data_IF_489151789202
#
_entry.id   IF_489151789202
#
_cell.length_a   1.000
_cell.length_b   1.000
_cell.length_c   1.000
_cell.angle_alpha   90.00
_cell.angle_beta   90.00
_cell.angle_gamma   90.00
#
_symmetry.space_group_name_H-M   'P 1'
#
loop_
_entity.id
_entity.type
_entity.pdbx_description
1 polymer ?
#
# COMPACT_ATOMS: atom_id res chain seq x y z
N UNK A 1 9.71 40.09 2.13
CA UNK A 1 8.94 39.05 1.12
C UNK A 1 9.59 37.60 0.69
N UNK A 2 9.31 36.45 1.12
CA UNK A 2 10.15 35.74 0.65
C UNK A 2 9.34 35.43 -0.81
N UNK A 3 10.44 35.44 -1.75
CA UNK A 3 10.11 35.05 -2.95
C UNK A 3 10.26 33.26 -3.26
N UNK A 4 8.97 33.24 -2.89
CA UNK A 4 8.39 31.75 -3.88
C UNK A 4 7.99 32.03 -4.72
N UNK A 5 8.05 30.97 -5.56
CA UNK A 5 7.37 30.50 -6.95
C UNK A 5 7.21 29.35 -6.94
N UNK A 6 5.62 28.79 -7.26
CA UNK A 6 5.07 27.48 -7.73
C UNK A 6 4.69 27.32 -8.79
N UNK A 7 5.16 26.20 -9.22
CA UNK A 7 4.65 25.70 -10.88
C UNK A 7 3.71 24.79 -10.52
N UNK A 8 2.76 24.21 -11.72
CA UNK A 8 2.71 22.94 -11.57
C UNK A 8 2.51 22.38 -13.06
N UNK A 9 3.29 20.89 -12.84
CA UNK A 9 3.42 19.89 -14.77
C UNK A 9 2.78 19.00 -14.57
N UNK A 10 2.86 18.40 -15.79
CA UNK A 10 2.68 17.01 -15.34
C UNK A 10 3.35 16.08 -15.48
N UNK A 11 4.57 16.18 -15.60
CA UNK A 11 5.86 15.70 -16.24
C UNK A 11 7.29 16.51 -15.73
N UNK A 12 7.95 16.05 -15.02
CA UNK A 12 9.36 16.50 -13.93
C UNK A 12 10.29 16.64 -15.35
N UNK A 13 10.97 17.44 -15.90
CA UNK A 13 12.34 17.89 -16.42
C UNK A 13 13.33 16.73 -15.48
N UNK A 14 14.53 16.43 -16.09
CA UNK A 14 15.28 15.67 -15.16
C UNK A 14 15.87 16.52 -14.24
N UNK A 15 15.85 17.86 -14.43
CA UNK A 15 16.29 18.88 -12.94
C UNK A 15 15.72 18.95 -12.21
N UNK A 16 14.31 19.17 -12.40
CA UNK A 16 13.15 18.86 -11.51
C UNK A 16 12.98 17.55 -10.49
N UNK A 17 13.25 16.75 -11.55
CA UNK A 17 13.28 15.03 -10.68
C UNK A 17 14.51 14.78 -9.92
N UNK A 18 15.79 15.40 -10.08
CA UNK A 18 16.86 15.86 -9.61
C UNK A 18 16.92 16.17 -7.77
N UNK A 19 16.30 17.33 -7.64
CA UNK A 19 15.44 18.55 -6.97
C UNK A 19 14.47 17.49 -6.12
N UNK A 20 13.87 17.09 -7.20
CA UNK A 20 12.50 16.21 -5.96
C UNK A 20 13.49 14.97 -5.02
N UNK A 21 14.12 14.20 -6.04
CA UNK A 21 14.91 13.26 -5.15
C UNK A 21 15.88 13.48 -4.08
N UNK A 22 16.48 14.43 -4.13
CA UNK A 22 17.00 15.46 -3.29
C UNK A 22 16.46 15.82 -1.85
N UNK A 23 15.18 16.29 -2.21
CA UNK A 23 14.38 16.80 -1.30
C UNK A 23 13.53 15.45 -0.38
N UNK A 24 13.02 14.45 -1.24
CA UNK A 24 12.63 13.06 -0.79
C UNK A 24 14.04 12.62 0.15
N UNK A 25 15.55 12.19 -0.30
CA UNK A 25 16.65 12.22 0.69
C UNK A 25 16.28 12.77 1.99
N UNK A 26 16.32 14.22 1.99
CA UNK A 26 16.37 14.85 2.85
C UNK A 26 15.15 14.27 4.15
N UNK A 27 13.87 14.66 3.55
CA UNK A 27 12.77 14.20 4.58
C UNK A 27 13.20 12.75 4.76
N UNK A 28 13.57 11.69 4.37
CA UNK A 28 13.62 10.22 4.75
C UNK A 28 14.41 9.92 5.69
N UNK A 29 15.83 10.88 5.55
CA UNK A 29 16.71 11.10 6.63
C UNK A 29 16.18 11.74 8.19
N UNK A 30 15.20 12.67 8.05
CA UNK A 30 15.09 13.32 8.90
C UNK A 30 13.99 12.46 9.74
N UNK A 31 13.01 12.29 8.82
CA UNK A 31 11.68 11.57 9.23
C UNK A 31 10.93 10.68 8.66
N UNK A 32 10.17 9.36 8.69
CA UNK A 32 9.45 8.41 8.26
C UNK A 32 8.52 9.46 7.35
N UNK A 33 9.09 9.75 5.66
CA UNK A 33 8.26 10.60 4.62
C UNK A 33 7.75 9.31 3.83
N UNK A 34 6.42 9.44 3.22
CA UNK A 34 5.82 8.29 2.13
C UNK A 34 6.96 8.58 0.85
N UNK A 35 6.82 7.86 -0.15
CA UNK A 35 8.04 7.50 -0.82
C UNK A 35 7.27 8.33 -2.10
N UNK A 36 7.66 9.92 -2.74
CA UNK A 36 7.46 10.19 -3.96
C UNK A 36 6.99 9.09 -4.82
N UNK A 37 5.28 9.17 -5.52
CA UNK A 37 4.98 8.18 -6.54
C UNK A 37 5.51 8.54 -8.34
N UNK A 38 6.32 8.12 -8.12
CA UNK A 38 7.65 8.28 -9.66
C UNK A 38 6.99 7.67 -10.77
N UNK A 39 6.17 6.60 -11.04
CA UNK A 39 5.77 6.12 -12.05
C UNK A 39 4.55 6.51 -12.10
N UNK A 40 3.53 6.71 -10.94
CA UNK A 40 2.07 7.10 -10.86
C UNK A 40 1.76 8.31 -11.05
N UNK A 41 2.23 9.59 -10.48
CA UNK A 41 2.11 10.95 -10.51
C UNK A 41 1.24 11.20 -12.27
N UNK A 42 0.16 11.68 -11.85
CA UNK A 42 -0.58 12.79 -12.81
C UNK A 42 -0.09 14.08 -13.36
N UNK A 43 -0.15 14.82 -11.92
CA UNK A 43 0.14 16.08 -11.51
C UNK A 43 1.01 16.67 -10.02
N UNK A 44 1.69 17.42 -10.87
CA UNK A 44 2.89 17.76 -9.43
C UNK A 44 3.33 19.15 -9.70
N UNK A 45 2.72 19.73 -8.14
CA UNK A 45 3.38 21.25 -7.74
C UNK A 45 4.17 20.79 -7.33
N UNK A 46 5.55 22.32 -7.53
CA UNK A 46 6.53 22.63 -6.95
C UNK A 46 7.11 23.92 -6.77
N UNK A 47 7.31 24.20 -5.33
CA UNK A 47 7.24 25.23 -4.39
C UNK A 47 8.80 25.52 -4.53
N UNK A 48 9.24 26.14 -5.12
CA UNK A 48 10.76 27.22 -5.20
C UNK A 48 10.69 27.93 -4.03
N UNK A 49 11.86 28.35 -3.10
CA UNK A 49 12.29 29.37 -2.80
C UNK A 49 13.21 29.71 -2.81
N UNK A 50 13.98 31.70 -2.94
CA UNK A 50 15.14 31.92 -2.97
C UNK A 50 16.17 31.67 -2.12
N UNK A 51 17.11 31.00 -2.32
CA UNK A 51 18.65 30.78 -1.53
C UNK A 51 19.54 31.27 -1.48
N UNK A 52 19.67 32.43 -0.78
CA UNK A 52 21.03 33.56 -0.90
C UNK A 52 22.16 33.14 -0.51
N UNK A 53 22.28 32.18 0.03
CA UNK A 53 23.47 31.02 0.39
C UNK A 53 23.91 30.28 -0.45
N UNK A 54 23.07 29.85 -1.82
CA UNK A 54 23.16 29.31 -2.89
C UNK A 54 24.42 29.58 -3.41
N UNK A 55 25.64 28.48 -3.82
CA UNK A 55 26.81 29.32 -4.85
C UNK A 55 26.10 28.84 -5.89
N UNK A 56 26.41 30.44 -6.85
CA UNK A 56 25.93 30.64 -8.45
C UNK A 56 26.31 29.80 -8.76
N UNK A 57 26.07 28.38 -9.64
CA UNK A 57 26.20 27.36 -10.47
C UNK A 57 26.51 26.12 -10.11
N UNK A 58 25.48 25.83 -8.55
CA UNK A 58 25.16 24.51 -8.31
C UNK A 58 24.51 23.59 -9.37
N UNK A 59 23.91 23.66 -9.99
CA UNK A 59 22.50 23.21 -10.93
C UNK A 59 23.27 22.90 -12.63
N UNK A 60 25.08 23.58 -12.59
CA UNK A 60 25.57 23.32 -14.07
C UNK A 60 26.13 21.35 -13.92
N UNK A 61 25.27 20.97 -14.66
CA UNK A 61 25.38 19.36 -14.89
C UNK A 61 25.97 19.67 -16.55
N UNK A 62 27.04 19.76 -16.63
CA UNK A 62 28.20 20.37 -17.72
C UNK A 62 27.72 19.18 -18.89
N UNK A 63 27.43 20.09 -19.91
CA UNK A 63 27.62 19.68 -21.47
C UNK A 63 26.03 18.97 -21.59
N UNK A 64 25.14 19.70 -22.46
CA UNK A 64 25.27 19.24 -23.73
C UNK A 64 23.89 20.77 -23.51
N UNK A 65 23.50 20.88 -25.08
CA UNK A 65 22.51 22.18 -25.63
C UNK A 65 21.25 21.96 -25.22
N UNK A 66 20.76 22.46 -24.35
CA UNK A 66 19.13 21.91 -24.02
C UNK A 66 18.34 22.15 -25.52
N UNK A 67 17.63 21.38 -25.57
CA UNK A 67 16.27 21.83 -26.81
C UNK A 67 15.23 22.89 -26.41
N UNK A 68 14.51 23.71 -27.16
CA UNK A 68 14.13 25.00 -26.45
C UNK A 68 12.89 24.52 -26.00
N UNK A 69 12.55 24.64 -24.66
CA UNK A 69 10.93 24.48 -23.83
C UNK A 69 11.52 24.31 -22.28
N UNK A 70 12.63 23.64 -22.11
CA UNK A 70 12.92 23.40 -20.72
C UNK A 70 13.19 24.77 -20.13
N UNK A 71 12.37 24.65 -18.91
CA UNK A 71 12.35 25.91 -18.11
C UNK A 71 13.29 25.61 -17.33
N UNK A 72 14.12 26.49 -17.27
CA UNK A 72 15.87 26.38 -16.73
C UNK A 72 15.15 27.43 -15.15
N UNK A 73 15.45 26.25 -14.00
CA UNK A 73 15.48 26.80 -12.72
C UNK A 73 16.04 27.91 -12.77
N UNK A 74 15.51 28.99 -11.95
CA UNK A 74 16.33 30.27 -11.92
C UNK A 74 17.37 29.64 -10.58
N UNK A 75 18.40 30.51 -11.37
CA UNK A 75 19.78 30.57 -10.68
C UNK A 75 19.42 31.36 -9.05
N UNK A 76 19.85 30.29 -7.86
CA UNK A 76 19.93 30.45 -6.80
C UNK A 76 18.51 30.03 -5.87
N UNK A 77 17.49 29.02 -6.68
CA UNK A 77 16.11 28.72 -6.14
C UNK A 77 16.51 27.60 -5.32
N UNK A 78 16.11 27.06 -4.33
CA UNK A 78 16.11 25.76 -3.63
C UNK A 78 14.49 24.85 -3.93
N UNK A 79 14.56 23.54 -4.15
CA UNK A 79 13.15 23.38 -3.95
C UNK A 79 12.83 23.20 -2.34
N UNK A 80 11.51 23.35 -1.71
CA UNK A 80 11.05 23.41 -0.75
C UNK A 80 9.92 22.80 -0.25
N UNK A 81 8.95 22.65 -1.06
CA UNK A 81 8.26 21.54 -1.09
C UNK A 81 7.93 21.06 -2.45
N UNK A 82 7.05 19.92 -2.32
CA UNK A 82 6.66 18.78 -3.20
C UNK A 82 5.11 18.35 -2.86
N UNK A 83 4.28 18.88 -4.03
CA UNK A 83 2.88 17.61 -3.86
C UNK A 83 2.56 16.84 -5.26
N UNK A 84 2.75 15.48 -4.90
CA UNK A 84 2.09 15.13 -6.26
C UNK A 84 0.75 14.28 -5.96
N UNK A 85 0.50 14.82 -7.38
CA UNK A 85 -1.00 13.88 -7.43
C UNK A 85 -1.31 12.37 -8.22
N UNK A 86 -1.80 11.76 -7.81
CA UNK A 86 -2.33 10.39 -8.26
C UNK A 86 -3.97 10.76 -8.62
N UNK A 87 -4.39 11.31 -9.67
CA UNK A 87 -5.98 10.87 -10.40
C UNK A 87 -7.09 9.71 -10.67
N UNK A 88 -7.22 9.51 -10.05
CA UNK A 88 -8.35 8.22 -10.09
C UNK A 88 -9.75 9.28 -10.38
N UNK A 89 -10.86 8.27 -11.09
CA UNK A 89 -12.05 9.02 -11.69
C UNK A 89 -12.70 9.38 -10.56
N UNK A 90 -12.94 9.13 -9.04
CA UNK A 90 -13.84 9.81 -8.12
C UNK A 90 -12.69 10.28 -7.11
N UNK A 91 -11.46 9.84 -7.21
CA UNK A 91 -10.91 10.38 -6.03
C UNK A 91 -9.04 11.06 -6.95
N UNK A 92 -8.92 12.23 -5.82
CA UNK A 92 -7.19 12.11 -5.93
C UNK A 92 -6.22 12.01 -4.57
N UNK A 93 -5.55 10.94 -5.10
CA UNK A 93 -4.35 10.58 -3.66
C UNK A 93 -3.23 11.73 -4.11
N UNK A 94 -3.06 12.25 -2.58
CA UNK A 94 -1.72 13.65 -2.64
C UNK A 94 -0.94 13.28 -1.76
N UNK A 95 0.35 12.90 -2.41
CA UNK A 95 1.27 12.78 -1.74
C UNK A 95 2.35 14.21 -1.55
N UNK A 96 2.25 14.68 -0.01
CA UNK A 96 3.54 16.15 -0.14
C UNK A 96 4.58 15.40 0.77
N UNK A 97 5.50 16.81 0.71
CA UNK A 97 6.85 16.63 1.27
C UNK A 97 7.23 17.81 1.02
N UNK A 98 7.64 18.31 2.90
CA UNK A 98 8.29 19.86 2.76
C UNK A 98 9.53 19.68 3.03
N UNK A 99 10.57 20.78 2.90
CA UNK A 99 12.24 20.24 3.59
C UNK A 99 11.91 20.46 4.79
N UNK A 100 12.30 19.66 5.65
CA UNK A 100 12.52 19.88 7.06
C UNK A 100 12.62 21.44 8.18
N UNK A 101 13.97 21.83 6.95
CA UNK A 101 14.06 23.35 7.42
C UNK A 101 12.85 24.26 6.94
N UNK A 102 11.87 24.09 6.17
CA UNK A 102 11.13 25.01 5.59
C UNK A 102 9.78 24.67 5.92
N UNK A 103 9.28 23.84 7.01
CA UNK A 103 8.02 23.46 7.64
C UNK A 103 7.41 24.66 8.73
N UNK A 104 6.28 24.53 8.74
CA UNK A 104 5.73 25.63 9.41
C UNK A 104 5.76 26.72 8.67
N UNK A 105 5.88 27.37 7.00
CA UNK A 105 5.96 28.00 6.86
C UNK A 105 4.48 28.71 5.68
N UNK A 106 3.74 27.66 6.23
CA UNK A 106 2.91 27.60 4.65
C UNK A 106 2.82 26.99 3.84
N UNK A 107 4.13 26.41 3.27
CA UNK A 107 4.19 25.70 1.90
C UNK A 107 3.54 24.37 1.41
N UNK A 108 3.13 24.03 2.57
CA UNK A 108 2.20 22.55 2.32
C UNK A 108 0.72 22.95 2.00
N UNK A 109 0.43 24.21 2.88
CA UNK A 109 -0.96 25.00 2.54
C UNK A 109 -1.24 25.19 1.42
N UNK A 110 -0.09 26.05 0.76
CA UNK A 110 -0.34 26.87 -0.66
C UNK A 110 -0.38 25.58 -1.86
N UNK A 111 0.39 24.58 -1.41
CA UNK A 111 0.27 23.51 -2.99
C UNK A 111 -0.50 22.63 -2.76
N UNK A 112 -1.62 22.67 -1.48
CA UNK A 112 -2.64 21.51 -1.20
C UNK A 112 -3.69 22.69 -1.69
N UNK A 113 -3.46 23.98 -1.47
CA UNK A 113 -4.93 24.61 -1.60
C UNK A 113 -4.73 24.58 -3.43
N UNK A 114 -3.65 24.97 -3.95
CA UNK A 114 -3.20 25.00 -5.60
C UNK A 114 -3.66 23.67 -6.54
N UNK A 115 -3.91 22.32 -5.43
CA UNK A 115 -4.24 21.51 -5.88
C UNK A 115 -5.70 21.27 -5.64
N UNK A 116 -6.89 21.36 -4.96
CA UNK A 116 -7.89 21.97 -4.62
C UNK A 116 -8.38 22.46 -5.69
N UNK A 117 -7.56 23.49 -5.95
CA UNK A 117 -8.53 24.76 -6.99
C UNK A 117 -8.21 24.04 -8.54
N UNK A 118 -7.00 22.95 -8.30
CA UNK A 118 -7.18 22.81 -9.67
C UNK A 118 -7.94 21.43 -9.92
N UNK A 119 -8.15 20.34 -9.30
CA UNK A 119 -9.31 19.34 -9.30
C UNK A 119 -10.69 19.86 -8.87
N UNK A 120 -11.47 20.78 -8.51
CA UNK A 120 -12.42 21.56 -8.29
C UNK A 120 -13.22 20.59 -7.14
N UNK A 121 -14.10 20.11 -7.02
CA UNK A 121 -15.48 19.52 -6.56
C UNK A 121 -14.52 18.35 -5.95
N UNK A 122 -13.45 17.72 -6.26
CA UNK A 122 -12.93 16.35 -6.37
C UNK A 122 -12.18 15.70 -4.78
N UNK A 123 -12.62 14.80 -4.09
CA UNK A 123 -11.93 14.66 -2.82
C UNK A 123 -10.65 14.46 -3.33
N UNK A 124 -9.58 15.24 -2.23
CA UNK A 124 -8.03 14.78 -2.36
C UNK A 124 -8.27 14.01 -0.90
N UNK A 125 -7.06 13.04 -1.41
CA UNK A 125 -7.31 12.11 -0.43
C UNK A 125 -6.02 12.25 0.27
N UNK A 126 -4.90 11.96 1.63
CA UNK A 126 -3.86 12.58 1.57
C UNK A 126 -3.44 11.54 2.81
N UNK A 127 -2.46 10.54 2.42
CA UNK A 127 -2.40 9.19 3.24
C UNK A 127 -1.13 9.58 4.33
N UNK A 128 -1.26 9.59 5.88
CA UNK A 128 -0.35 9.50 6.72
C UNK A 128 -0.25 8.27 7.32
N UNK A 129 1.35 8.14 8.14
CA UNK A 129 1.82 6.90 8.70
C UNK A 129 1.06 7.17 10.08
N UNK A 130 0.00 6.47 11.00
CA UNK A 130 -0.51 6.41 12.20
C UNK A 130 0.14 7.17 13.42
N UNK A 131 1.55 6.91 13.44
CA UNK A 131 2.28 7.42 14.42
C UNK A 131 3.04 8.53 14.09
N UNK A 132 2.60 9.03 12.51
CA UNK A 132 3.54 10.27 12.02
C UNK A 132 2.42 11.61 12.79
N UNK A 133 3.01 11.78 14.20
CA UNK A 133 1.89 13.05 14.84
C UNK A 133 2.34 14.19 14.18
N UNK A 134 3.55 14.56 13.42
CA UNK A 134 4.07 16.33 12.43
C UNK A 134 2.81 16.14 11.35
N UNK A 135 3.15 14.88 10.83
CA UNK A 135 2.20 15.15 9.52
C UNK A 135 0.69 15.18 9.51
N UNK A 136 0.21 14.30 10.63
CA UNK A 136 -1.16 14.13 11.15
C UNK A 136 -1.53 15.85 11.62
N UNK A 137 -0.63 16.51 12.42
CA UNK A 137 -0.89 17.84 12.98
C UNK A 137 -0.81 19.26 11.60
N UNK A 138 -0.14 18.93 10.53
CA UNK A 138 0.15 19.54 9.80
C UNK A 138 -1.17 19.31 8.61
N UNK A 139 -1.99 18.23 8.40
CA UNK A 139 -3.09 17.60 7.91
C UNK A 139 -4.59 18.37 8.38
N UNK A 140 -4.65 18.37 9.71
CA UNK A 140 -5.31 18.56 10.78
C UNK A 140 -5.08 20.62 10.34
N UNK A 141 -4.28 20.99 10.82
CA UNK A 141 -4.16 22.35 10.83
C UNK A 141 -4.21 22.88 8.92
N UNK A 142 -3.91 21.82 8.31
CA UNK A 142 -4.33 22.22 6.68
C UNK A 142 -6.17 22.49 6.84
N UNK A 143 -6.99 22.03 7.59
CA UNK A 143 -8.18 21.46 7.47
C UNK A 143 -8.49 20.55 7.03
N UNK A 144 -7.52 19.13 6.45
CA UNK A 144 -7.98 18.11 6.63
C UNK A 144 -8.86 16.89 7.23
N UNK A 145 -9.86 16.08 7.16
CA UNK A 145 -10.37 15.39 8.02
C UNK A 145 -10.14 13.65 7.83
N UNK A 146 -10.26 13.20 9.24
CA UNK A 146 -9.54 11.66 9.02
C UNK A 146 -10.75 10.79 8.68
N UNK A 147 -10.58 10.62 7.90
CA UNK A 147 -11.52 9.54 7.07
C UNK A 147 -11.53 8.07 7.28
N UNK A 148 -9.88 7.48 7.18
CA UNK A 148 -10.11 5.96 7.33
C UNK A 148 -8.69 5.66 7.75
N UNK A 149 -8.34 4.53 8.66
CA UNK A 149 -7.27 4.01 8.93
C UNK A 149 -7.57 2.67 8.37
N UNK A 150 -5.60 2.31 7.32
CA UNK A 150 -5.89 0.88 7.07
C UNK A 150 -4.51 0.28 7.40
N UNK A 151 -4.61 -0.76 7.79
CA UNK A 151 -3.44 -1.44 8.77
C UNK A 151 -3.12 -2.34 7.67
N UNK A 152 -1.85 -2.68 7.44
CA UNK A 152 -1.02 -3.59 6.85
C UNK A 152 -0.62 -4.20 8.19
N UNK A 153 -1.10 -6.21 7.40
CA UNK A 153 -0.89 -6.91 8.66
C UNK A 153 0.20 -8.13 7.89
N UNK A 154 0.83 -8.64 8.73
CA UNK A 154 1.46 -9.74 8.44
C UNK A 154 1.78 -11.13 9.58
N UNK A 155 2.30 -12.31 8.77
CA UNK A 155 2.48 -13.31 9.42
C UNK A 155 3.67 -14.14 8.26
N UNK A 156 4.55 -14.24 9.42
CA UNK A 156 5.20 -15.50 9.07
C UNK A 156 5.17 -16.80 9.16
N UNK A 157 4.91 -17.55 7.77
CA UNK A 157 5.45 -18.77 8.17
C UNK A 157 6.15 -19.90 8.29
N UNK A 158 6.78 -19.64 9.22
CA UNK A 158 7.91 -20.93 9.83
C UNK A 158 8.04 -21.93 9.14
N UNK A 159 8.75 -22.80 8.87
CA UNK A 159 8.93 -23.68 8.52
C UNK A 159 9.05 -24.92 9.91
N UNK A 160 7.39 -25.38 10.40
CA UNK A 160 7.54 -26.40 11.42
C UNK A 160 8.18 -26.21 12.61
N UNK A 161 8.27 -25.42 13.82
CA UNK A 161 8.59 -26.01 15.25
C UNK A 161 6.64 -25.57 15.53
N UNK A 162 6.58 -27.11 15.89
CA UNK A 162 4.91 -27.22 16.81
C UNK A 162 5.54 -27.27 17.99
N UNK A 163 4.13 -26.40 18.60
CA UNK A 163 4.35 -25.95 19.81
C UNK A 163 2.97 -27.06 19.64
N UNK A 164 2.68 -28.24 20.09
CA UNK A 164 2.18 -29.00 20.66
C UNK A 164 -0.01 -28.90 20.69
N UNK A 165 -0.02 -29.58 20.06
CA UNK A 165 -1.34 -30.76 20.98
C UNK A 165 -1.95 -31.84 19.69
N UNK A 166 -1.06 -32.86 19.84
CA UNK A 166 -1.91 -34.29 19.17
C UNK A 166 -1.72 -34.64 18.09
N UNK A 167 -0.60 -35.93 18.52
CA UNK A 167 -0.43 -36.79 17.81
C UNK A 167 -0.51 -37.01 16.12
N UNK A 168 0.40 -38.07 15.66
CA UNK A 168 1.30 -38.06 14.40
C UNK A 168 0.47 -38.61 13.34
N UNK A 169 0.18 -38.25 12.35
CA UNK A 169 -0.54 -38.87 11.14
C UNK A 169 0.68 -39.15 9.68
N UNK A 170 1.42 -40.06 9.89
CA UNK A 170 2.33 -40.20 8.56
C UNK A 170 2.01 -40.41 7.56
N UNK A 171 2.86 -39.75 6.56
CA UNK A 171 2.50 -39.08 5.16
C UNK A 171 2.57 -40.21 4.36
N UNK A 172 2.31 -39.35 3.07
CA UNK A 172 3.75 -40.47 1.66
C UNK A 172 3.44 -39.21 0.94
N UNK A 173 4.73 -39.11 0.32
CA UNK A 173 5.65 -38.94 -0.82
C UNK A 173 4.90 -37.47 -1.44
N UNK A 174 5.84 -36.53 -1.89
CA UNK A 174 5.81 -35.24 -2.70
C UNK A 174 5.21 -36.04 -3.90
N UNK A 175 3.92 -35.19 -4.82
CA UNK A 175 3.65 -35.88 -6.04
C UNK A 175 4.61 -34.28 -6.91
N UNK A 176 5.04 -35.11 -7.92
CA UNK A 176 5.53 -34.45 -9.14
C UNK A 176 4.53 -33.24 -9.67
N UNK A 177 4.81 -31.97 -10.28
CA UNK A 177 3.73 -31.06 -10.99
C UNK A 177 3.58 -32.44 -12.34
N UNK A 178 2.33 -32.12 -12.61
CA UNK A 178 1.52 -32.55 -14.18
C UNK A 178 0.08 -31.37 -13.84
N UNK A 179 0.46 -30.65 -15.14
CA UNK A 179 -0.60 -29.66 -15.64
C UNK A 179 -2.06 -30.02 -15.49
N UNK A 180 -3.15 -29.42 -15.46
CA UNK A 180 -4.62 -29.48 -15.09
C UNK A 180 -5.29 -29.66 -13.92
N UNK A 181 -5.57 -29.10 -13.14
CA UNK A 181 -6.95 -29.42 -11.98
C UNK A 181 -6.73 -30.34 -11.31
N UNK A 182 -5.45 -29.93 -10.51
CA UNK A 182 -5.70 -30.71 -9.20
C UNK A 182 -6.82 -30.35 -7.84
N UNK A 183 -7.69 -31.29 -7.87
CA UNK A 183 -8.47 -30.83 -6.59
C UNK A 183 -7.78 -31.71 -5.39
N UNK A 184 -7.37 -30.43 -4.50
CA UNK A 184 -6.73 -30.66 -3.41
C UNK A 184 -7.70 -30.71 -2.17
N UNK A 185 -8.76 -31.74 -1.48
CA UNK A 185 -9.45 -31.56 -0.64
C UNK A 185 -8.49 -32.19 0.59
N UNK A 186 -8.61 -30.95 1.46
CA UNK A 186 -7.25 -31.22 2.79
C UNK A 186 -8.84 -30.54 3.67
N UNK A 187 -8.91 -31.80 4.41
CA UNK A 187 -10.14 -31.51 5.71
C UNK A 187 -9.77 -31.19 6.90
N UNK A 188 -9.89 -30.10 7.18
CA UNK A 188 -9.67 -29.27 8.39
C UNK A 188 -10.91 -29.26 9.08
N UNK A 189 -10.45 -29.70 10.76
CA UNK A 189 -12.02 -29.66 11.73
C UNK A 189 -12.91 -28.91 11.84
N UNK A 190 -13.91 -28.77 10.94
CA UNK A 190 -15.25 -28.49 10.69
C UNK A 190 -15.93 -28.67 9.45
N UNK A 191 -17.06 -29.78 9.77
CA UNK A 191 -17.90 -29.83 8.45
C UNK A 191 -17.67 -29.79 7.42
N UNK A 192 -16.77 -30.50 6.61
CA UNK A 192 -16.80 -30.74 5.48
C UNK A 192 -16.37 -29.46 4.35
N UNK A 193 -15.59 -28.23 4.78
CA UNK A 193 -15.07 -27.35 3.94
C UNK A 193 -14.16 -27.89 3.43
N UNK A 194 -13.73 -27.70 2.14
CA UNK A 194 -13.18 -28.35 0.83
C UNK A 194 -12.55 -27.01 -0.04
N UNK A 195 -11.59 -27.11 -0.25
CA UNK A 195 -10.76 -26.00 -1.06
C UNK A 195 -10.22 -26.11 -2.39
N UNK A 196 -10.48 -25.57 -3.11
CA UNK A 196 -10.14 -25.37 -4.75
C UNK A 196 -8.79 -24.40 -4.90
N UNK A 197 -7.91 -24.83 -6.01
CA UNK A 197 -7.36 -23.13 -5.98
C UNK A 197 -7.13 -23.41 -7.98
N UNK A 198 -6.92 -22.67 -8.06
CA UNK A 198 -6.94 -22.02 -9.27
C UNK A 198 -5.48 -21.10 -9.77
N UNK A 199 -4.81 -21.28 -10.69
CA UNK A 199 -3.70 -20.24 -10.79
C UNK A 199 -4.33 -19.18 -11.95
N UNK A 200 -4.49 -18.12 -12.31
CA UNK A 200 -4.37 -16.93 -13.12
C UNK A 200 -3.23 -17.01 -14.01
N UNK A 201 -3.51 -16.30 -15.33
CA UNK A 201 -2.15 -16.05 -16.09
C UNK A 201 -0.94 -14.74 -15.64
N UNK A 202 -1.86 -13.77 -14.65
CA UNK A 202 -1.03 -12.99 -14.06
C UNK A 202 0.05 -13.35 -12.88
N UNK A 203 -0.34 -14.82 -12.49
CA UNK A 203 0.20 -15.32 -10.88
C UNK A 203 -0.14 -15.17 -9.95
N UNK A 204 -1.88 -14.64 -10.27
CA UNK A 204 -2.95 -14.88 -9.03
C UNK A 204 -3.28 -16.46 -8.78
N UNK A 205 -3.40 -16.15 -7.90
CA UNK A 205 -4.19 -17.67 -7.23
C UNK A 205 -5.70 -17.51 -6.74
N UNK A 206 -6.25 -17.84 -7.23
CA UNK A 206 -7.55 -18.09 -6.64
C UNK A 206 -8.20 -19.03 -5.97
N UNK A 207 -8.49 -19.37 -4.12
CA UNK A 207 -8.93 -20.56 -3.44
C UNK A 207 -10.55 -20.63 -3.24
N UNK A 208 -10.87 -21.26 -4.06
CA UNK A 208 -12.81 -21.24 -3.62
C UNK A 208 -12.97 -22.19 -2.64
N UNK A 209 -13.97 -22.22 -1.72
CA UNK A 209 -14.09 -22.85 -0.83
C UNK A 209 -15.59 -22.85 -0.55
N UNK A 210 -15.45 -24.19 -0.94
CA UNK A 210 -17.08 -25.22 -1.01
C UNK A 210 -17.59 -25.84 0.48
N UNK A 211 -18.77 -25.75 1.00
CA UNK A 211 -18.87 -26.97 2.04
C UNK A 211 -20.03 -28.09 1.67
N UNK A 212 -19.61 -29.07 2.06
CA UNK A 212 -20.52 -30.27 1.61
C UNK A 212 -20.69 -31.17 3.02
N UNK A 213 -22.27 -31.03 3.30
CA UNK A 213 -22.73 -32.09 4.06
C UNK A 213 -22.80 -33.44 3.47
N UNK A 214 -22.75 -34.52 4.19
CA UNK A 214 -22.74 -36.05 3.33
C UNK A 214 -24.04 -36.41 2.64
N UNK A 215 -24.81 -35.50 2.53
CA UNK A 215 -26.27 -35.98 1.70
C UNK A 215 -26.84 -34.86 0.69
N UNK A 216 -25.71 -33.64 0.46
CA UNK A 216 -26.32 -33.37 -0.52
C UNK A 216 -25.13 -32.17 -1.21
N UNK A 217 -25.28 -31.77 -2.63
CA UNK A 217 -24.36 -31.40 -3.41
C UNK A 217 -23.45 -30.07 -2.51
N UNK A 218 -21.76 -30.33 -2.59
CA UNK A 218 -21.01 -28.92 -2.52
C UNK A 218 -21.84 -27.28 -2.61
N UNK A 219 -21.75 -26.73 -1.23
CA UNK A 219 -22.52 -25.44 -1.36
C UNK A 219 -21.11 -24.37 -1.13
N UNK A 220 -21.08 -23.05 -2.58
CA UNK A 220 -20.42 -22.32 -2.58
C UNK A 220 -20.42 -21.88 -0.89
N UNK A 221 -18.70 -21.39 -0.57
CA UNK A 221 -19.09 -20.76 0.53
C UNK A 221 -17.92 -19.53 0.90
N UNK A 222 -17.56 -19.39 -0.04
CA UNK A 222 -16.87 -17.86 -0.25
C UNK A 222 -15.31 -18.21 -0.63
N UNK A 223 -14.53 -17.23 -1.44
CA UNK A 223 -13.33 -17.24 -2.18
C UNK A 223 -12.36 -16.60 -1.12
N UNK A 224 -10.96 -16.82 -1.80
CA UNK A 224 -10.09 -15.45 -1.50
C UNK A 224 -9.07 -15.62 -2.77
N UNK A 225 -8.15 -14.41 -2.43
CA UNK A 225 -7.00 -14.39 -3.96
C UNK A 225 -5.72 -14.47 -3.05
N UNK A 226 -4.81 -14.83 -3.55
CA UNK A 226 -3.31 -14.50 -3.17
C UNK A 226 -2.32 -14.03 -4.34
N UNK A 227 -1.28 -12.90 -4.25
CA UNK A 227 -0.58 -13.14 -5.39
C UNK A 227 1.08 -13.05 -4.82
N UNK A 228 1.82 -13.80 -5.69
CA UNK A 228 2.95 -14.65 -5.35
C UNK A 228 4.32 -13.11 -5.02
N UNK A 229 4.73 -12.34 -4.62
CA UNK A 229 5.83 -11.77 -4.43
C UNK A 229 7.12 -11.79 -3.62
N UNK A 230 8.23 -12.83 -4.26
CA UNK A 230 9.29 -13.35 -4.05
C UNK A 230 8.81 -14.61 -3.19
N UNK A 231 9.87 -14.83 -1.83
CA UNK A 231 9.22 -15.30 -0.95
C UNK A 231 7.91 -14.82 0.17
N UNK A 232 7.02 -14.15 -0.18
CA UNK A 232 6.06 -13.46 0.26
C UNK A 232 4.61 -13.49 -0.58
N UNK A 233 3.64 -13.73 -0.01
CA UNK A 233 2.48 -13.50 -0.29
C UNK A 233 1.94 -12.82 -0.12
N UNK A 234 0.68 -11.57 -1.00
CA UNK A 234 -0.18 -10.66 -0.66
C UNK A 234 -1.63 -11.74 -0.58
N UNK A 235 -2.26 -11.56 0.54
CA UNK A 235 -3.82 -11.90 0.91
C UNK A 235 -4.42 -11.04 0.28
N UNK A 236 -5.71 -11.24 -0.05
CA UNK A 236 -6.56 -9.89 -0.38
C UNK A 236 -8.15 -10.82 -1.40
N UNK A 237 -9.29 -10.05 -1.37
CA UNK A 237 -10.70 -10.65 -1.82
C UNK A 237 -11.12 -11.40 -0.99
N UNK A 238 -11.18 -11.75 0.66
CA UNK A 238 -11.44 -12.62 1.44
C UNK A 238 -13.15 -12.26 1.52
N UNK A 239 -13.51 -13.13 0.93
CA UNK A 239 -15.19 -13.19 1.24
C UNK A 239 -15.75 -14.84 1.60
N UNK A 240 -16.56 -14.50 2.52
CA UNK A 240 -17.37 -15.88 3.20
C UNK A 240 -18.81 -15.57 2.81
N UNK A 241 -19.65 -16.27 1.66
CA UNK A 241 -20.61 -16.20 1.87
C UNK A 241 -21.50 -15.95 2.97
N UNK A 242 -22.46 -14.28 3.23
CA UNK A 242 -23.12 -14.16 4.12
C UNK A 242 -24.19 -14.83 4.72
N UNK A 243 -24.43 -16.09 4.06
CA UNK A 243 -25.97 -16.48 5.10
C UNK A 243 -24.75 -17.78 5.63
N UNK A 244 -23.54 -17.89 5.68
CA UNK A 244 -22.81 -19.14 6.02
C UNK A 244 -21.52 -18.59 7.28
N UNK A 245 -21.92 -16.69 7.35
CA UNK A 245 -21.01 -16.38 8.01
C UNK A 245 -21.57 -16.48 10.04
N UNK A 246 -20.32 -16.25 10.37
CA UNK A 246 -20.74 -16.58 11.91
C UNK A 246 -20.40 -18.11 12.21
N UNK A 247 -20.49 -18.89 11.45
CA UNK A 247 -20.12 -20.23 11.67
C UNK A 247 -18.40 -21.05 12.15
N UNK A 248 -17.83 -19.83 11.54
CA UNK A 248 -16.26 -20.27 11.59
C UNK A 248 -15.30 -20.70 10.64
N UNK A 249 -16.57 -20.55 9.94
CA UNK A 249 -15.88 -20.86 8.08
C UNK A 249 -14.71 -19.96 7.57
N UNK A 250 -14.92 -18.70 7.77
CA UNK A 250 -13.76 -17.60 7.71
C UNK A 250 -12.11 -17.73 8.05
N UNK A 251 -12.32 -18.50 9.54
CA UNK A 251 -10.88 -18.84 10.15
C UNK A 251 -10.55 -20.44 9.25
N UNK A 252 -11.48 -21.50 9.25
CA UNK A 252 -11.11 -22.53 8.61
C UNK A 252 -10.73 -22.41 7.38
N UNK A 253 -11.25 -21.66 6.56
CA UNK A 253 -10.70 -20.96 4.79
C UNK A 253 -9.19 -20.65 5.08
N UNK A 254 -9.29 -19.45 6.04
CA UNK A 254 -8.03 -18.32 6.19
C UNK A 254 -6.56 -19.60 6.57
N UNK A 255 -6.80 -20.85 7.71
CA UNK A 255 -6.12 -22.10 7.60
C UNK A 255 -6.17 -22.40 6.82
N UNK A 256 -6.91 -22.58 5.88
CA UNK A 256 -6.25 -23.99 4.48
C UNK A 256 -5.28 -23.11 3.75
N UNK A 257 -5.72 -21.96 3.33
CA UNK A 257 -4.65 -21.32 2.30
C UNK A 257 -3.40 -20.84 2.84
N UNK A 258 -3.32 -20.89 4.27
CA UNK A 258 -1.99 -20.05 4.83
C UNK A 258 -1.35 -21.69 5.39
N UNK A 259 -1.71 -23.06 4.92
CA UNK A 259 -1.39 -24.28 5.20
C UNK A 259 -0.88 -24.41 3.83
N UNK A 260 -1.72 -24.14 2.55
CA UNK A 260 -1.09 -24.27 0.84
C UNK A 260 -0.05 -23.32 1.24
N UNK A 261 -0.35 -21.98 1.11
CA UNK A 261 0.81 -21.29 1.40
C UNK A 261 2.55 -21.98 1.55
N UNK A 262 2.27 -22.33 2.41
CA UNK A 262 3.57 -22.86 3.63
C UNK A 262 4.01 -24.27 2.89
N UNK A 263 3.57 -24.66 2.27
CA UNK A 263 3.14 -26.42 1.63
C UNK A 263 4.12 -25.79 0.10
N UNK A 264 3.77 -24.44 -0.53
CA UNK A 264 4.31 -24.30 -1.77
C UNK A 264 5.09 -23.15 -1.78
N UNK A 265 6.01 -23.41 -0.14
CA UNK A 265 7.40 -22.21 -0.19
C UNK A 265 7.04 -20.89 0.31
N UNK A 266 6.62 -20.26 0.19
CA UNK A 266 5.78 -19.20 1.08
C UNK A 266 6.30 -18.66 2.48
N UNK A 267 7.04 -17.83 2.80
CA UNK A 267 7.69 -17.88 3.98
C UNK A 267 6.83 -16.42 5.01
N UNK A 268 6.10 -15.64 4.18
CA UNK A 268 5.47 -14.75 4.68
C UNK A 268 4.33 -14.25 4.14
N UNK A 269 3.20 -13.88 4.95
CA UNK A 269 1.91 -13.58 4.26
C UNK A 269 1.60 -12.05 4.92
N UNK A 270 1.09 -11.11 4.03
CA UNK A 270 0.72 -10.06 4.02
C UNK A 270 -0.78 -9.68 3.41
N UNK A 271 -1.41 -8.79 4.20
CA UNK A 271 -2.38 -8.54 3.88
C UNK A 271 -2.63 -7.07 4.05
N UNK A 272 -4.30 -6.12 3.69
CA UNK A 272 -4.14 -4.96 3.82
C UNK A 272 -6.21 -4.70 4.28
N UNK A 273 -6.22 -4.55 5.04
CA UNK A 273 -7.78 -4.17 5.68
C UNK A 273 -7.71 -2.89 6.77
N UNK A 274 -9.03 -2.46 6.25
CA UNK A 274 -9.38 -1.18 6.85
C UNK A 274 -9.83 -1.52 8.44
N UNK A 275 -9.21 -0.96 9.20
CA UNK A 275 -9.14 -0.72 10.32
C UNK A 275 -10.72 -0.64 11.00
N UNK A 276 -11.77 0.18 10.47
CA UNK A 276 -13.34 -0.55 10.76
C UNK A 276 -13.70 -1.35 10.44
N UNK A 277 -12.98 -2.28 9.89
CA UNK A 277 -13.40 -4.03 9.67
C UNK A 277 -12.96 -4.64 10.64
N UNK A 278 -13.27 -4.47 11.72
CA UNK A 278 -13.15 -4.92 13.33
C UNK A 278 -13.54 -6.78 13.13
N UNK A 279 -14.26 -6.93 12.40
CA UNK A 279 -15.17 -8.60 12.23
C UNK A 279 -13.41 -9.39 11.74
N UNK A 280 -12.70 -8.70 10.54
CA UNK A 280 -11.70 -9.49 9.78
C UNK A 280 -9.97 -8.87 10.18
N UNK A 281 -10.28 -7.93 11.04
CA UNK A 281 -8.83 -8.19 11.80
C UNK A 281 -8.69 -8.06 12.77
N UNK A 282 -10.40 -8.76 13.56
CA UNK A 282 -9.92 -9.83 14.77
C UNK A 282 -10.01 -11.27 14.59
N UNK A 283 -10.19 -11.51 13.23
CA UNK A 283 -10.07 -12.78 12.58
C UNK A 283 -8.69 -12.89 11.89
N UNK A 284 -7.84 -11.75 11.30
CA UNK A 284 -6.40 -11.91 11.31
C UNK A 284 -5.54 -12.11 12.52
N UNK A 285 -5.88 -11.49 13.53
CA UNK A 285 -4.96 -11.74 14.86
C UNK A 285 -5.13 -12.72 15.19
N UNK A 286 -6.37 -13.43 15.58
CA UNK A 286 -6.53 -15.07 15.80
C UNK A 286 -5.91 -16.02 14.95
N UNK A 287 -5.61 -15.93 14.01
CA UNK A 287 -4.72 -16.36 13.08
C UNK A 287 -3.49 -15.94 13.08
N UNK A 288 -2.75 -15.69 14.10
CA UNK A 288 -1.04 -14.93 14.19
C UNK A 288 -0.96 -13.91 13.17
N UNK A 289 -1.71 -13.00 12.48
CA UNK A 289 -0.75 -11.46 11.99
C UNK A 289 -1.11 -10.97 12.92
N UNK A 290 0.01 -9.61 12.72
CA UNK A 290 0.31 -8.85 13.78
C UNK A 290 0.55 -7.68 12.61
N UNK A 291 -0.14 -6.72 13.45
CA UNK A 291 -0.04 -4.85 12.46
C UNK A 291 1.65 -4.73 12.33
N UNK A 292 1.83 -4.05 11.49
CA UNK A 292 3.05 -3.99 10.71
C UNK A 292 3.24 -2.28 10.34
N UNK A 293 1.93 -1.77 9.73
CA UNK A 293 2.19 -0.59 9.32
C UNK A 293 0.43 -0.61 9.80
N UNK A 294 0.46 1.29 9.90
CA UNK A 294 -1.06 1.81 9.87
C UNK A 294 -0.85 2.67 9.17
N UNK A 295 -1.48 3.16 7.80
CA UNK A 295 -1.85 4.35 7.58
C UNK A 295 -3.08 4.95 7.60
N UNK A 296 -3.04 6.48 8.02
CA UNK A 296 -3.95 7.43 8.34
C UNK A 296 -4.49 8.07 6.47
N UNK A 297 -5.78 7.94 6.29
CA UNK A 297 -6.08 8.82 4.92
C UNK A 297 -7.15 9.89 5.45
N UNK A 298 -6.60 11.05 5.06
CA UNK A 298 -7.28 12.56 5.38
C UNK A 298 -8.33 12.68 4.05
N UNK A 299 -9.44 13.17 4.31
CA UNK A 299 -9.97 14.06 3.33
C UNK A 299 -9.55 15.45 3.36
N UNK A 300 -9.71 15.97 1.85
CA UNK A 300 -8.84 17.39 2.01
C UNK A 300 -10.59 18.29 1.26
#
# INVERSE_FOLDING_TARGET
MSDTHTEHITNLSETQAAAVRALEETCRNHHACPAFPWEDYTDVWLLWREDSSAPAGTCALSGTSAPSGACALPDGYRLAAVLAAIAAPDEVECIAMTAPKQRRRGYFAELLNAAADFFGDTDLILPAKSDDAETRLALEAAGAEKLSTEYRMEKKLTAGTEEASSSPVKGPGVPKETDARSEQASRAGSAGLTMAVDSGEDGARTYTFCVSDTAEPAVYAGFCRTLQEGASACFYDFEIDEKLRGKGLGRAALSLVLEHLRATGTHKVFLHVSGDNLPAVRLYEKAGFAVTEAMDYYLY
#
